data_IF_501303047715
#
_entry.id   IF_501303047715
#
_cell.length_a   1.000
_cell.length_b   1.000
_cell.length_c   1.000
_cell.angle_alpha   90.00
_cell.angle_beta   90.00
_cell.angle_gamma   90.00
#
_symmetry.space_group_name_H-M   'P 1'
#
loop_
_entity.id
_entity.type
_entity.pdbx_description
1 polymer ?
#
# COMPACT_ATOMS: atom_id res chain seq x y z
N UNK A 1 0.25 -6.26 13.95
CA UNK A 1 -0.11 -4.97 12.97
C UNK A 1 0.73 -3.70 13.89
N UNK A 2 1.00 -2.40 13.00
CA UNK A 2 2.07 -1.45 13.31
C UNK A 2 0.53 -0.35 13.14
N UNK A 3 0.41 0.54 14.23
CA UNK A 3 -0.72 1.71 14.49
C UNK A 3 -1.14 1.96 15.75
N UNK A 4 -1.81 2.77 16.02
CA UNK A 4 -2.15 3.39 17.36
C UNK A 4 -3.12 2.61 18.30
N UNK A 5 -3.25 2.45 19.59
CA UNK A 5 -4.21 1.90 20.55
C UNK A 5 -5.51 2.54 19.85
N UNK A 6 -5.43 3.90 19.77
CA UNK A 6 -6.63 4.69 19.85
C UNK A 6 -7.65 4.22 18.70
N UNK A 7 -6.84 3.90 17.46
CA UNK A 7 -7.26 3.35 16.09
C UNK A 7 -7.60 2.02 16.01
N UNK A 8 -7.11 0.99 17.09
CA UNK A 8 -7.91 -0.55 17.33
C UNK A 8 -8.49 -0.87 18.07
N UNK A 9 -9.24 -1.70 17.06
CA UNK A 9 -10.54 -2.44 17.97
C UNK A 9 -10.09 -3.06 19.21
N UNK A 10 -10.36 -3.10 20.38
CA UNK A 10 -9.99 -3.75 21.54
C UNK A 10 -9.38 -4.97 21.56
N UNK A 11 -10.37 -5.85 20.72
CA UNK A 11 -10.32 -7.56 20.21
C UNK A 11 -8.50 -7.69 19.59
N UNK A 12 -8.26 -6.89 18.83
CA UNK A 12 -6.33 -6.74 18.28
C UNK A 12 -5.54 -5.93 18.57
N UNK A 13 -5.85 -5.36 20.14
CA UNK A 13 -5.23 -4.79 20.83
C UNK A 13 -3.47 -5.48 21.35
N UNK A 14 -3.67 -6.71 21.87
CA UNK A 14 -3.00 -7.29 22.36
C UNK A 14 -1.53 -7.64 20.77
N UNK A 15 -2.48 -7.38 19.51
CA UNK A 15 -1.33 -7.99 18.41
C UNK A 15 -0.68 -6.58 17.88
N UNK A 16 -0.80 -5.24 18.69
CA UNK A 16 -0.33 -4.01 18.46
C UNK A 16 1.21 -4.28 18.57
N UNK A 17 2.22 -4.13 18.02
CA UNK A 17 4.04 -3.96 18.02
C UNK A 17 4.01 -3.93 19.62
N UNK A 18 3.80 -2.50 19.89
CA UNK A 18 4.14 -2.06 21.40
C UNK A 18 3.39 -3.38 22.23
N UNK A 19 2.50 -3.90 22.04
CA UNK A 19 2.03 -4.77 23.07
C UNK A 19 2.43 -6.21 23.02
N UNK A 20 2.46 -6.43 22.12
CA UNK A 20 3.25 -7.83 21.47
C UNK A 20 4.80 -7.75 21.92
N UNK A 21 5.66 -6.23 21.77
CA UNK A 21 6.66 -6.56 22.67
C UNK A 21 7.10 -6.19 23.90
N UNK A 22 5.93 -5.68 24.97
CA UNK A 22 5.89 -5.60 26.09
C UNK A 22 6.58 -6.61 27.07
N UNK A 23 6.90 -7.91 26.64
CA UNK A 23 7.20 -8.84 27.06
C UNK A 23 8.79 -9.61 27.09
N UNK A 24 9.06 -8.37 25.75
CA UNK A 24 10.55 -8.63 25.54
C UNK A 24 11.72 -7.70 26.41
N UNK A 25 12.98 -8.19 27.42
CA UNK A 25 13.30 -7.57 27.94
C UNK A 25 14.51 -7.07 27.25
N UNK A 26 14.92 -7.56 26.80
CA UNK A 26 16.15 -7.28 25.89
C UNK A 26 15.95 -6.98 24.34
N UNK A 27 16.67 -6.39 23.32
CA UNK A 27 16.86 -5.85 22.21
C UNK A 27 16.87 -6.93 21.54
N UNK A 28 17.27 -8.27 21.56
CA UNK A 28 17.91 -9.37 21.12
C UNK A 28 16.66 -10.02 20.99
N UNK A 29 15.85 -10.00 21.89
CA UNK A 29 14.24 -10.81 22.18
C UNK A 29 13.65 -9.86 21.01
N UNK A 30 13.35 -8.71 21.27
CA UNK A 30 12.98 -7.90 20.00
C UNK A 30 13.16 -7.98 18.48
N UNK A 31 13.79 -8.35 18.55
CA UNK A 31 14.87 -8.62 17.32
C UNK A 31 14.22 -9.87 16.24
N UNK A 32 14.39 -10.51 17.63
CA UNK A 32 14.18 -11.88 17.24
C UNK A 32 12.35 -12.12 17.24
N UNK A 33 12.00 -11.37 17.79
CA UNK A 33 10.19 -11.68 17.98
C UNK A 33 10.01 -10.67 16.10
N UNK A 34 10.27 -9.71 16.16
CA UNK A 34 10.14 -9.05 14.90
C UNK A 34 10.49 -10.15 13.51
N UNK A 35 11.71 -10.68 13.96
CA UNK A 35 12.40 -11.74 12.53
C UNK A 35 11.39 -12.88 12.28
N UNK A 36 11.06 -13.46 13.36
CA UNK A 36 9.92 -14.87 13.15
C UNK A 36 8.35 -14.28 13.13
N UNK A 37 8.03 -13.01 13.38
CA UNK A 37 6.47 -12.86 13.02
C UNK A 37 5.97 -12.53 11.46
N UNK A 38 5.05 -13.43 10.99
CA UNK A 38 5.19 -13.64 9.80
C UNK A 38 4.22 -12.80 9.26
N UNK A 39 3.66 -11.97 9.87
CA UNK A 39 2.42 -11.32 8.95
C UNK A 39 2.46 -9.98 9.83
N UNK A 40 2.26 -8.81 9.12
CA UNK A 40 2.51 -7.36 9.34
C UNK A 40 1.59 -6.65 8.83
N UNK A 41 0.33 -6.07 9.12
CA UNK A 41 -0.39 -4.89 8.98
C UNK A 41 -0.09 -3.78 9.36
N UNK A 42 -0.97 -2.79 8.79
CA UNK A 42 -0.99 -1.56 9.11
C UNK A 42 -1.66 -0.31 7.98
N UNK A 43 -1.60 0.87 8.30
CA UNK A 43 -1.53 1.74 7.30
C UNK A 43 -0.42 1.90 6.58
N UNK A 44 -0.49 2.82 5.34
CA UNK A 44 0.89 3.40 4.57
C UNK A 44 1.74 3.91 5.52
N UNK A 45 0.70 5.33 6.36
CA UNK A 45 1.65 6.39 6.58
C UNK A 45 2.25 5.52 8.38
N UNK A 46 1.67 4.25 8.69
CA UNK A 46 1.83 3.75 10.22
C UNK A 46 3.29 3.32 9.79
N UNK A 47 3.50 2.68 8.39
CA UNK A 47 4.32 1.39 7.74
C UNK A 47 5.15 2.97 7.75
N UNK A 48 5.58 3.89 6.96
CA UNK A 48 6.12 4.52 6.68
C UNK A 48 6.86 5.65 7.73
N UNK A 49 6.38 5.56 9.16
CA UNK A 49 7.13 5.88 10.22
C UNK A 49 7.98 4.84 10.93
N UNK A 50 7.90 3.77 10.15
CA UNK A 50 8.38 3.29 10.92
C UNK A 50 9.29 1.73 9.98
N UNK A 51 9.60 2.74 9.06
CA UNK A 51 10.70 1.83 8.07
C UNK A 51 11.88 1.10 8.02
N UNK A 52 12.44 1.21 9.19
CA UNK A 52 13.73 1.18 10.62
C UNK A 52 13.25 -0.28 10.44
N UNK A 53 12.03 -0.73 10.12
CA UNK A 53 11.60 -2.47 10.67
C UNK A 53 12.28 -3.02 9.38
N UNK A 54 11.96 -2.68 8.30
CA UNK A 54 12.85 -3.43 7.24
C UNK A 54 14.17 -3.73 7.15
N UNK A 55 14.97 -3.10 8.04
CA UNK A 55 16.15 -3.35 8.70
C UNK A 55 16.16 -4.81 9.09
N UNK A 56 15.27 -4.33 9.59
CA UNK A 56 15.10 -6.21 11.05
C UNK A 56 14.89 -7.43 10.27
N UNK A 57 14.08 -7.29 9.13
CA UNK A 57 12.95 -8.34 8.42
C UNK A 57 12.62 -7.99 7.02
N UNK A 58 13.30 -9.39 6.25
CA UNK A 58 13.20 -9.26 4.64
C UNK A 58 11.71 -9.70 4.63
N UNK A 59 10.41 -9.65 3.74
CA UNK A 59 8.87 -9.99 3.27
C UNK A 59 9.61 -10.27 1.90
N UNK A 60 8.89 -11.59 1.94
CA UNK A 60 8.04 -12.25 0.61
C UNK A 60 7.38 -11.79 -0.20
N UNK A 61 6.18 -10.72 0.37
CA UNK A 61 5.15 -10.51 -0.36
C UNK A 61 4.68 -9.26 0.42
N UNK A 62 4.19 -8.05 0.08
CA UNK A 62 3.56 -7.01 0.47
C UNK A 62 1.79 -6.70 -0.43
N UNK A 63 1.16 -6.99 0.21
CA UNK A 63 -0.70 -6.86 -0.58
C UNK A 63 -0.86 -4.82 -0.02
N UNK A 64 -1.07 -4.44 -1.30
CA UNK A 64 -1.68 -3.23 -0.43
C UNK A 64 -3.08 -3.26 -1.12
N UNK A 65 -4.17 -2.88 -0.60
CA UNK A 65 -5.42 -2.65 -0.59
C UNK A 65 -5.40 -1.41 -0.52
N UNK A 66 -6.69 -1.32 -1.32
CA UNK A 66 -7.08 0.26 -1.92
C UNK A 66 -6.10 1.16 -2.46
N UNK A 67 -5.02 0.38 -3.06
CA UNK A 67 -3.77 1.33 -4.08
C UNK A 67 -4.51 2.39 -5.00
N UNK A 68 -5.41 2.55 -5.35
CA UNK A 68 -5.90 3.44 -6.34
C UNK A 68 -6.34 4.64 -5.60
N UNK A 69 -6.00 4.66 -4.09
CA UNK A 69 -6.92 5.78 -3.21
C UNK A 69 -5.55 6.47 -2.47
N UNK A 70 -4.17 5.50 -3.17
CA UNK A 70 -3.22 6.01 -2.24
C UNK A 70 -2.17 6.76 -3.19
N UNK A 71 -1.72 8.27 -3.12
CA UNK A 71 -0.61 8.86 -3.55
C UNK A 71 1.17 7.63 -3.82
N UNK A 72 1.24 8.17 -4.98
CA UNK A 72 2.84 7.83 -4.87
C UNK A 72 3.52 7.58 -4.20
N UNK A 73 4.15 8.83 -3.85
CA UNK A 73 4.57 9.58 -2.58
C UNK A 73 4.69 8.53 -1.60
N UNK A 74 3.30 8.05 -1.23
CA UNK A 74 3.49 7.74 0.15
C UNK A 74 3.85 6.07 -0.04
N UNK A 75 3.80 5.58 -1.00
CA UNK A 75 4.16 4.32 -1.12
C UNK A 75 5.95 3.88 -1.28
N UNK A 76 6.63 5.08 -2.28
CA UNK A 76 7.86 5.20 -2.61
C UNK A 76 8.59 4.76 -1.14
N UNK A 77 8.44 5.18 -0.29
CA UNK A 77 9.45 4.75 0.86
C UNK A 77 9.42 3.16 1.41
N UNK A 78 7.55 2.65 0.94
CA UNK A 78 7.56 0.93 1.47
C UNK A 78 8.19 0.48 0.41
N UNK A 79 8.31 0.77 -1.36
CA UNK A 79 8.52 0.11 -2.51
C UNK A 79 10.22 -0.07 -2.35
N UNK A 80 11.13 0.95 -1.73
CA UNK A 80 11.92 0.81 -1.72
C UNK A 80 12.75 1.03 -0.52
N UNK A 81 12.60 0.33 0.43
CA UNK A 81 12.71 -0.68 1.67
C UNK A 81 13.88 -0.74 1.12
N UNK A 82 14.79 -1.01 2.31
CA UNK A 82 15.69 -1.88 1.94
C UNK A 82 16.35 -2.92 3.23
N UNK A 83 16.48 -3.97 3.07
CA UNK A 83 17.05 -5.22 3.79
C UNK A 83 18.82 -5.77 3.49
N UNK A 84 19.68 -5.24 4.31
CA UNK A 84 20.75 -5.06 3.49
C UNK A 84 21.17 -4.12 2.61
N UNK A 85 21.69 -5.41 1.50
CA UNK A 85 22.30 -4.81 -0.08
C UNK A 85 20.82 -5.21 -1.18
N UNK A 86 19.97 -5.83 -0.55
CA UNK A 86 18.64 -6.13 -1.16
C UNK A 86 17.32 -5.49 -0.93
N UNK A 87 16.35 -5.76 -2.08
CA UNK A 87 14.81 -5.21 -1.25
C UNK A 87 14.37 -5.39 -0.26
N UNK A 88 13.90 -4.85 0.14
CA UNK A 88 12.81 -5.72 1.84
C UNK A 88 12.28 -6.41 1.10
N UNK A 89 10.92 -5.91 0.08
CA UNK A 89 10.19 -6.84 -0.28
C UNK A 89 10.16 -7.40 -1.65
N UNK A 90 10.30 -8.56 -1.94
CA UNK A 90 10.66 -9.27 -3.15
C UNK A 90 9.33 -9.48 -4.20
N UNK A 91 8.33 -8.64 -3.50
CA UNK A 91 6.89 -8.82 -4.70
C UNK A 91 5.64 -8.29 -3.31
N UNK A 92 5.12 -7.15 -4.77
CA UNK A 92 3.90 -6.49 -4.88
C UNK A 92 2.96 -6.79 -5.26
N UNK A 93 1.69 -6.95 -4.42
CA UNK A 93 -0.15 -7.07 -5.28
C UNK A 93 -0.69 -5.87 -5.03
N UNK A 94 -0.97 -5.22 -5.76
CA UNK A 94 -1.50 -3.87 -5.84
C UNK A 94 -2.85 -4.13 -6.24
N UNK A 95 -4.02 -4.16 -4.92
CA UNK A 95 -5.33 -4.08 -5.26
C UNK A 95 -6.18 -2.84 -4.92
N UNK A 96 -7.36 -2.56 -6.08
CA UNK A 96 -7.78 -1.21 -6.11
C UNK A 96 -8.88 -1.38 -7.38
N UNK A 97 -8.99 0.08 -7.42
CA UNK A 97 -10.40 0.49 -8.43
C UNK A 97 -9.87 1.72 -8.80
N UNK A 98 -9.18 1.87 -9.84
CA UNK A 98 -8.73 3.38 -10.44
C UNK A 98 -10.19 4.12 -11.07
N UNK A 99 -11.19 3.52 -11.45
CA UNK A 99 -12.87 3.92 -11.97
C UNK A 99 -13.56 4.59 -10.48
N UNK A 100 -12.92 4.34 -9.56
CA UNK A 100 -13.39 4.81 -8.14
C UNK A 100 -12.75 6.37 -7.79
N UNK A 101 -13.35 6.53 -6.89
CA UNK A 101 -12.75 7.94 -5.97
C UNK A 101 -11.17 8.09 -5.97
N UNK A 102 -10.41 9.21 -6.41
CA UNK A 102 -8.54 8.90 -6.63
C UNK A 102 -8.16 9.14 -4.80
N UNK A 103 -7.23 9.46 -4.72
CA UNK A 103 -6.29 10.05 -4.05
C UNK A 103 -6.80 11.33 -3.38
N UNK A 104 -6.56 11.77 -2.65
CA UNK A 104 -7.12 13.36 -2.17
C UNK A 104 -5.79 14.07 -2.64
N UNK A 105 -5.49 14.80 -3.83
CA UNK A 105 -4.27 15.62 -3.58
C UNK A 105 -4.64 16.75 -3.11
N UNK A 106 -3.66 17.19 -2.18
CA UNK A 106 -3.87 18.95 -1.71
C UNK A 106 -2.71 19.28 -2.64
N UNK A 107 -2.37 19.45 -3.46
CA UNK A 107 -1.55 20.12 -4.58
C UNK A 107 -2.46 20.65 -5.70
N UNK A 108 -2.35 21.74 -6.23
CA UNK A 108 -3.09 21.95 -7.61
C UNK A 108 -2.33 21.09 -8.90
N UNK A 109 -2.81 21.70 -9.67
CA UNK A 109 -2.43 20.51 -11.01
C UNK A 109 -1.23 21.20 -11.27
N UNK A 110 -0.92 22.18 -11.74
CA UNK A 110 0.18 23.71 -12.27
C UNK A 110 1.03 22.98 -11.29
N UNK A 111 1.15 22.50 -9.87
CA UNK A 111 2.11 21.97 -8.87
C UNK A 111 2.76 20.56 -9.17
N UNK A 112 1.48 19.62 -9.27
CA UNK A 112 1.72 18.73 -9.57
C UNK A 112 2.03 17.89 -10.83
N UNK A 113 2.58 18.47 -11.79
CA UNK A 113 2.76 18.47 -12.86
C UNK A 113 4.31 17.79 -13.24
N UNK A 114 4.40 16.90 -13.73
CA UNK A 114 5.95 16.24 -13.81
C UNK A 114 6.82 17.02 -15.18
N UNK A 115 7.86 17.92 -15.11
CA UNK A 115 8.34 18.08 -16.47
C UNK A 115 9.77 17.25 -16.64
N UNK A 116 9.88 16.11 -16.26
CA UNK A 116 11.09 15.74 -15.70
C UNK A 116 11.10 14.48 -17.36
N UNK A 117 12.25 14.55 -18.20
CA UNK A 117 11.53 13.54 -19.69
C UNK A 117 11.64 12.28 -18.70
N UNK A 118 12.54 11.79 -17.76
CA UNK A 118 12.27 10.14 -17.75
C UNK A 118 11.32 9.83 -16.51
N UNK A 119 10.80 10.76 -16.08
CA UNK A 119 10.08 10.20 -15.29
C UNK A 119 8.56 10.20 -16.05
N UNK A 120 8.81 11.04 -17.09
CA UNK A 120 7.74 11.09 -18.37
C UNK A 120 8.18 9.32 -18.99
N UNK A 121 8.93 9.40 -18.83
CA UNK A 121 8.80 7.77 -20.01
C UNK A 121 8.83 6.89 -19.37
N UNK A 122 7.91 6.72 -17.80
CA UNK A 122 7.64 5.90 -16.82
C UNK A 122 6.42 6.05 -16.46
N UNK A 123 5.70 7.20 -17.25
CA UNK A 123 4.40 7.26 -17.18
C UNK A 123 3.85 8.16 -15.87
N UNK A 124 5.19 8.97 -15.13
CA UNK A 124 4.70 9.76 -14.42
C UNK A 124 4.64 10.99 -14.63
N UNK A 125 3.15 11.66 -14.97
CA UNK A 125 3.09 12.82 -15.93
C UNK A 125 2.78 13.73 -14.57
N UNK A 126 1.69 13.35 -13.43
CA UNK A 126 0.68 13.99 -12.52
C UNK A 126 1.34 13.25 -11.22
N UNK A 127 1.47 14.22 -9.70
CA UNK A 127 1.71 13.01 -9.16
C UNK A 127 0.71 13.12 -8.05
N UNK A 128 -0.61 13.43 -8.78
CA UNK A 128 -1.61 13.31 -8.04
C UNK A 128 -2.26 12.06 -8.50
N UNK A 129 -1.84 11.88 -9.27
CA UNK A 129 -2.38 9.75 -9.64
C UNK A 129 -1.41 9.04 -8.49
N UNK A 130 -2.53 7.73 -8.48
CA UNK A 130 -2.08 6.64 -8.01
C UNK A 130 -0.90 6.11 -8.71
N UNK A 131 -0.10 5.10 -7.68
CA UNK A 131 0.89 4.20 -8.79
C UNK A 131 -0.06 2.92 -9.08
N UNK A 132 -0.46 3.04 -8.61
CA UNK A 132 -1.60 1.81 -9.16
C UNK A 132 -2.40 1.85 -10.26
N UNK A 133 -2.74 3.20 -10.39
CA UNK A 133 -3.20 3.72 -11.60
C UNK A 133 -2.28 3.58 -13.06
N UNK A 134 -1.14 4.28 -12.47
CA UNK A 134 -0.14 4.09 -13.63
C UNK A 134 0.45 2.91 -14.35
N UNK A 135 0.46 2.07 -12.90
CA UNK A 135 0.96 0.81 -13.33
C UNK A 135 -0.35 -0.05 -14.27
N UNK A 136 -1.73 0.01 -13.66
CA UNK A 136 -2.55 -0.49 -14.11
C UNK A 136 -2.40 0.39 -16.17
N UNK A 137 -2.09 0.92 -16.65
CA UNK A 137 -2.27 1.60 -17.61
C UNK A 137 -0.74 1.25 -18.65
N UNK A 138 0.23 1.12 -17.96
CA UNK A 138 1.57 0.68 -18.31
C UNK A 138 2.32 -0.69 -18.51
N UNK A 139 1.41 -1.63 -17.38
CA UNK A 139 1.60 -3.18 -17.39
C UNK A 139 1.03 -3.82 -18.45
N UNK A 140 1.89 -5.23 -18.94
CA UNK A 140 1.62 -5.93 -19.97
C UNK A 140 0.03 -6.70 -18.81
N UNK A 141 -0.62 -7.40 -20.17
CA UNK A 141 -2.05 -8.05 -19.24
C UNK A 141 -1.80 -8.90 -18.47
N UNK A 142 -0.68 -9.57 -18.67
CA UNK A 142 -0.22 -10.90 -17.51
C UNK A 142 0.20 -10.54 -16.39
N UNK A 143 0.21 -9.43 -15.87
CA UNK A 143 0.34 -8.55 -14.60
C UNK A 143 -0.67 -7.61 -14.22
N UNK A 144 -1.93 -8.10 -14.65
CA UNK A 144 -3.23 -7.73 -14.53
C UNK A 144 -4.45 -8.52 -14.06
N UNK A 145 -4.60 -8.74 -13.34
CA UNK A 145 -6.16 -9.08 -13.10
C UNK A 145 -7.48 -8.42 -12.71
N UNK A 146 -8.92 -8.37 -13.49
CA UNK A 146 -10.20 -8.21 -13.33
C UNK A 146 -10.91 -8.87 -12.18
N UNK A 147 -11.13 -8.48 -11.28
CA UNK A 147 -12.44 -9.19 -10.87
C UNK A 147 -14.09 -8.73 -11.66
N UNK A 148 -14.83 -9.67 -11.90
CA UNK A 148 -15.59 -9.00 -13.09
C UNK A 148 -17.25 -9.13 -12.08
N UNK A 149 -17.14 -9.95 -10.71
CA UNK A 149 -18.49 -10.02 -10.55
C UNK A 149 -18.40 -9.58 -8.64
N UNK A 150 -19.39 -9.01 -8.27
CA UNK A 150 -19.52 -7.97 -7.05
C UNK A 150 -20.70 -8.72 -6.34
N UNK A 151 -20.56 -8.61 -4.98
CA UNK A 151 -21.43 -9.53 -4.06
C UNK A 151 -21.80 -8.63 -3.18
N UNK A 152 -21.61 -7.23 -3.52
CA UNK A 152 -22.06 -6.01 -2.37
C UNK A 152 -23.20 -5.84 -2.60
N UNK A 153 -23.49 -4.60 -3.62
CA UNK A 153 -24.60 -4.33 -4.12
C UNK A 153 -25.79 -4.80 -4.94
N UNK A 154 -26.69 -4.64 -4.44
CA UNK A 154 -28.18 -5.15 -5.19
C UNK A 154 -27.85 -4.75 -6.92
N UNK A 155 -28.35 -5.84 -7.61
CA UNK A 155 -28.39 -5.60 -9.29
C UNK A 155 -28.88 -4.11 -9.80
N UNK A 156 -30.07 -3.93 -9.16
CA UNK A 156 -30.73 -2.31 -9.26
C UNK A 156 -29.87 -1.40 -8.72
N UNK A 157 -28.80 -1.35 -8.04
CA UNK A 157 -27.97 -0.10 -7.58
C UNK A 157 -26.95 -0.38 -8.59
N UNK A 158 -26.24 -1.28 -8.57
CA UNK A 158 -24.96 -1.84 -9.14
C UNK A 158 -25.34 -1.52 -10.82
N UNK A 159 -26.42 -1.64 -11.44
CA UNK A 159 -26.47 -1.02 -12.93
C UNK A 159 -26.08 0.06 -13.28
N UNK A 160 -26.27 0.94 -12.79
CA UNK A 160 -26.08 2.46 -13.02
C UNK A 160 -24.32 2.65 -13.00
N UNK A 161 -23.62 2.43 -12.46
CA UNK A 161 -21.46 2.09 -12.35
C UNK A 161 -21.53 1.44 -13.24
N UNK A 162 -22.25 0.35 -13.45
CA UNK A 162 -21.88 -0.68 -14.56
C UNK A 162 -21.95 -0.46 -15.58
N UNK A 163 -22.89 0.14 -16.43
CA UNK A 163 -23.22 0.97 -17.56
C UNK A 163 -22.40 1.85 -17.58
N UNK A 164 -21.75 3.11 -16.34
CA UNK A 164 -20.95 4.45 -17.02
C UNK A 164 -19.80 4.07 -17.15
N UNK A 165 -19.20 3.09 -15.89
CA UNK A 165 -17.49 2.87 -15.75
C UNK A 165 -17.33 1.41 -16.46
N UNK A 166 -17.86 0.50 -16.20
CA UNK A 166 -17.10 -1.01 -16.15
C UNK A 166 -17.86 -1.81 -17.14
N UNK A 167 -17.90 -1.54 -18.28
CA UNK A 167 -18.59 -2.12 -19.71
C UNK A 167 -17.17 -2.10 -20.39
#
# INVERSE_FOLDING_TARGET
>A
RIGSELSCDKRFAPYLLKNSLADCPKLTDIQQKIAHTRIFTGTTTAINSRLHLFNLKHFTLAIIDEASQILEPDLVGILSARHDRSNAIDKFILIGDYKQLPAIAQQEEEEARVDDPLLQSIGLNDCRNSLFERLYKQSKEDFRSILHKQGRMHPAISEFPNQTFYY
#
